data_IF_852087234563
#
_entry.id   IF_852087234563
#
_cell.length_a   1.000
_cell.length_b   1.000
_cell.length_c   1.000
_cell.angle_alpha   90.00
_cell.angle_beta   90.00
_cell.angle_gamma   90.00
#
_symmetry.space_group_name_H-M   'P 1'
#
loop_
_entity.id
_entity.type
_entity.pdbx_description
1 polymer ?
#
# COMPACT_ATOMS: atom_id res chain seq x y z
N UNK A 1 -17.08 -12.44 4.98
CA UNK A 1 -15.77 -12.41 4.52
C UNK A 1 -15.91 -12.15 3.34
N UNK A 2 -16.80 -12.27 1.43
CA UNK A 2 -16.06 -11.91 0.43
C UNK A 2 -16.09 -10.45 0.53
N UNK A 3 -17.23 -9.59 1.13
CA UNK A 3 -16.63 -7.89 1.55
C UNK A 3 -15.20 -7.98 1.86
N UNK A 4 -14.68 -8.55 3.05
CA UNK A 4 -13.49 -7.77 3.39
C UNK A 4 -12.11 -8.29 2.51
N UNK A 5 -12.30 -9.46 1.74
CA UNK A 5 -11.79 -9.78 0.68
C UNK A 5 -11.48 -8.66 -0.37
N UNK A 6 -12.63 -8.40 -0.63
CA UNK A 6 -12.87 -7.77 -1.97
C UNK A 6 -12.08 -6.08 -1.62
N UNK A 7 -12.18 -5.19 -0.32
CA UNK A 7 -11.31 -4.46 0.06
C UNK A 7 -10.34 -4.48 0.66
N UNK A 8 -9.61 -5.96 0.99
CA UNK A 8 -8.43 -6.04 1.24
C UNK A 8 -7.59 -6.12 -0.79
N UNK A 9 -8.32 -6.98 -1.62
CA UNK A 9 -7.76 -7.30 -2.82
C UNK A 9 -7.43 -5.45 -3.57
N UNK A 10 -8.53 -4.52 -3.29
CA UNK A 10 -8.79 -3.53 -3.73
C UNK A 10 -7.13 -2.70 -3.55
N UNK A 11 -7.31 -2.37 -1.80
CA UNK A 11 -6.30 -1.70 -1.42
C UNK A 11 -4.85 -2.66 -1.74
N UNK A 12 -4.89 -3.98 -1.89
CA UNK A 12 -3.47 -4.39 -2.30
C UNK A 12 -3.46 -4.41 -3.93
N UNK A 13 -4.42 -4.12 -4.64
CA UNK A 13 -4.23 -3.61 -5.99
C UNK A 13 -3.65 -2.32 -6.38
N UNK A 14 -4.26 -1.01 -5.33
CA UNK A 14 -3.83 0.45 -5.52
C UNK A 14 -2.07 0.54 -4.69
N UNK A 15 -1.79 -0.26 -3.76
CA UNK A 15 -0.37 -0.41 -3.36
C UNK A 15 0.96 -1.46 -4.38
N UNK A 16 -0.06 -2.34 -5.19
CA UNK A 16 0.89 -2.66 -6.22
C UNK A 16 1.04 -1.88 -7.40
N UNK A 17 -0.21 -1.35 -7.81
CA UNK A 17 0.13 -0.43 -8.48
C UNK A 17 1.03 0.68 -8.61
N UNK A 18 1.05 1.42 -7.66
CA UNK A 18 1.52 2.45 -7.31
C UNK A 18 3.30 1.87 -7.07
N UNK A 19 3.70 0.75 -6.40
CA UNK A 19 5.07 0.41 -5.98
C UNK A 19 5.62 0.05 -7.27
N UNK A 20 4.81 -0.72 -8.28
CA UNK A 20 4.94 -0.49 -10.10
C UNK A 20 5.50 0.23 -10.33
N UNK A 21 4.87 1.62 -10.56
CA UNK A 21 4.75 2.35 -10.86
C UNK A 21 6.60 3.59 -10.61
N UNK A 22 6.55 2.95 -9.05
CA UNK A 22 7.52 3.72 -8.75
C UNK A 22 8.70 3.37 -9.01
N UNK A 23 8.89 1.50 -9.06
CA UNK A 23 9.79 0.79 -9.72
C UNK A 23 10.21 1.49 -11.01
N UNK A 24 9.27 1.50 -11.86
CA UNK A 24 9.22 2.39 -13.55
C UNK A 24 10.33 4.08 -13.23
N UNK A 25 9.63 4.65 -12.65
CA UNK A 25 10.03 6.47 -12.35
C UNK A 25 10.98 6.40 -12.02
N UNK A 26 11.43 5.77 -10.53
CA UNK A 26 12.12 5.98 -9.49
C UNK A 26 13.13 4.81 -9.78
N UNK A 27 14.13 4.99 -10.82
CA UNK A 27 15.36 3.59 -11.01
C UNK A 27 15.92 3.54 -9.91
N UNK A 28 16.62 4.73 -9.00
CA UNK A 28 17.13 4.86 -7.86
C UNK A 28 16.71 5.39 -6.72
N UNK A 29 16.70 4.30 -5.43
CA UNK A 29 16.26 5.00 -4.53
C UNK A 29 17.63 5.11 -3.57
N UNK A 30 18.84 5.22 -5.00
CA UNK A 30 20.01 6.27 -4.13
C UNK A 30 19.87 7.58 -3.31
N UNK A 31 20.43 7.66 -2.31
CA UNK A 31 19.93 9.08 -1.77
C UNK A 31 20.14 10.01 -2.83
N UNK A 32 18.69 10.79 -2.71
CA UNK A 32 18.73 12.20 -2.81
C UNK A 32 19.90 13.23 -2.73
N UNK A 33 20.69 12.79 -1.81
CA UNK A 33 21.86 13.59 -1.28
C UNK A 33 22.93 13.89 -2.22
N UNK A 34 22.93 12.81 -3.69
CA UNK A 34 23.69 13.30 -4.42
C UNK A 34 23.04 14.63 -5.70
N UNK A 35 21.83 14.81 -5.69
CA UNK A 35 21.57 16.20 -6.26
C UNK A 35 21.72 15.75 -7.67
N UNK A 36 21.25 14.52 -7.93
CA UNK A 36 22.20 14.15 -9.23
C UNK A 36 20.35 13.72 -9.47
N UNK A 37 19.33 14.17 -8.92
CA UNK A 37 17.74 13.12 -9.39
C UNK A 37 17.22 14.36 -9.96
N UNK A 38 16.46 14.82 -10.70
CA UNK A 38 15.52 15.95 -11.47
C UNK A 38 14.67 16.15 -10.10
N UNK A 39 14.02 17.45 -9.42
CA UNK A 39 12.96 17.70 -8.79
C UNK A 39 11.69 17.44 -8.88
N UNK A 40 10.98 17.03 -10.02
CA UNK A 40 10.03 16.29 -10.37
C UNK A 40 10.28 14.77 -10.50
N UNK A 41 11.05 13.96 -10.51
CA UNK A 41 10.99 12.88 -9.80
C UNK A 41 11.37 12.22 -8.06
N UNK A 42 11.64 13.17 -7.87
CA UNK A 42 11.92 13.45 -6.48
C UNK A 42 10.15 13.76 -5.76
N UNK A 43 9.72 14.49 -6.44
CA UNK A 43 7.59 14.67 -6.15
C UNK A 43 6.91 13.88 -6.53
N UNK A 44 7.34 12.99 -7.18
CA UNK A 44 6.82 12.16 -8.01
C UNK A 44 7.39 10.56 -7.56
N UNK A 45 8.18 10.37 -6.81
CA UNK A 45 8.93 9.17 -5.74
C UNK A 45 7.42 9.59 -4.15
N UNK A 46 7.63 10.79 -3.48
CA UNK A 46 6.97 11.08 -2.40
C UNK A 46 5.65 10.81 -2.50
N UNK A 47 5.05 10.95 -3.81
CA UNK A 47 3.67 10.82 -4.01
C UNK A 47 3.29 9.54 -4.07
N UNK A 48 4.07 8.93 -4.69
CA UNK A 48 3.55 7.36 -4.78
C UNK A 48 3.86 6.27 -3.40
N UNK A 49 5.43 7.03 -2.50
CA UNK A 49 4.94 6.77 -1.58
C UNK A 49 3.92 7.13 -0.51
N UNK A 50 3.21 7.95 -0.58
CA UNK A 50 2.36 8.49 -0.28
C UNK A 50 0.99 7.30 -0.53
N UNK A 51 0.64 7.36 -1.76
CA UNK A 51 -0.79 5.83 -2.00
C UNK A 51 0.16 4.89 -1.65
N UNK A 52 1.52 4.45 -1.61
CA UNK A 52 1.66 3.25 -1.33
C UNK A 52 1.42 2.76 0.22
N UNK A 53 1.26 3.78 1.34
CA UNK A 53 1.26 3.95 2.33
C UNK A 53 -0.28 4.11 2.94
N UNK A 54 -1.24 4.50 1.95
CA UNK A 54 -2.73 4.74 1.87
C UNK A 54 -2.96 3.10 1.83
N UNK A 55 -2.42 2.81 0.75
CA UNK A 55 -3.08 1.06 0.62
C UNK A 55 -2.44 0.17 1.82
N UNK A 56 -1.27 0.31 2.15
CA UNK A 56 -1.20 -0.04 3.02
C UNK A 56 -1.65 -0.09 4.55
N UNK A 57 -2.06 1.12 5.15
CA UNK A 57 -2.62 1.20 5.95
C UNK A 57 -4.26 1.21 5.95
N UNK A 58 -4.85 0.77 4.42
CA UNK A 58 -5.86 0.36 4.46
C UNK A 58 -6.22 -1.13 4.52
N UNK A 59 -4.86 -1.80 3.75
CA UNK A 59 -4.54 -3.81 4.69
C UNK A 59 -5.19 -3.71 5.89
N UNK A 60 -4.10 -2.97 6.76
CA UNK A 60 -4.04 -2.82 8.03
C UNK A 60 -5.21 -3.06 8.84
N UNK A 61 -6.53 -1.87 8.38
CA UNK A 61 -6.85 -1.58 8.67
C UNK A 61 -8.43 -2.33 8.74
N UNK A 62 -8.44 -3.02 7.10
CA UNK A 62 -9.32 -4.40 6.77
C UNK A 62 -8.73 -5.45 7.88
N UNK A 63 -7.61 -5.67 8.36
CA UNK A 63 -7.14 -6.91 8.91
C UNK A 63 -7.53 -6.59 10.12
N UNK A 64 -7.27 -5.47 10.71
CA UNK A 64 -7.49 -5.03 12.04
C UNK A 64 -9.39 -5.49 12.93
N UNK A 65 -9.99 -4.99 11.38
CA UNK A 65 -11.41 -5.11 11.57
C UNK A 65 -11.70 -6.70 10.94
N UNK A 66 -11.07 -7.29 10.15
CA UNK A 66 -11.50 -8.47 9.85
C UNK A 66 -11.05 -10.19 11.08
N UNK A 67 -10.06 -9.34 11.55
CA UNK A 67 -9.69 -10.19 12.57
C UNK A 67 -10.51 -10.84 14.11
N UNK A 68 -11.18 -10.07 14.52
CA UNK A 68 -11.92 -9.53 16.16
C UNK A 68 -13.38 -10.52 15.09
N UNK A 69 -13.57 -10.00 13.84
CA UNK A 69 -14.93 -10.28 13.54
C UNK A 69 -14.80 -12.08 13.38
N UNK A 70 -13.56 -12.35 13.12
CA UNK A 70 -13.20 -14.28 13.13
C UNK A 70 -13.10 -14.70 14.45
N UNK A 71 -12.83 -13.79 15.72
CA UNK A 71 -12.71 -14.34 17.00
C UNK A 71 -14.07 -14.03 17.52
N UNK A 72 -15.14 -13.51 17.21
CA UNK A 72 -16.32 -13.41 17.97
C UNK A 72 -17.20 -14.95 17.22
N UNK A 73 -16.93 -15.40 16.10
CA UNK A 73 -17.20 -16.96 15.99
C UNK A 73 -16.45 -17.73 16.36
N UNK A 74 -15.94 -18.28 17.68
CA UNK A 74 -15.57 -19.49 18.01
C UNK A 74 -17.12 -20.79 17.82
N UNK A 75 -16.79 -21.07 16.55
CA UNK A 75 -17.68 -22.36 16.69
C UNK A 75 -18.99 -22.49 17.54
N UNK A 76 -19.79 -22.39 17.29
CA UNK A 76 -21.21 -23.42 17.47
C UNK A 76 -20.87 -24.47 15.80
N UNK A 77 -19.86 -25.20 16.47
CA UNK A 77 -20.28 -26.28 15.89
C UNK A 77 -19.37 -27.60 16.47
#
# INVERSE_FOLDING_TARGET
MRTFLKCLLLFASIFAAAYVARMFIVPDAAPIAEGKESNWQIQVAFFLMMVQNIGLFGMVLVALVALPSRAKNPVVR
#
